data_IF_159858462826
#
_entry.id   IF_159858462826
#
_cell.length_a   1.000
_cell.length_b   1.000
_cell.length_c   1.000
_cell.angle_alpha   90.00
_cell.angle_beta   90.00
_cell.angle_gamma   90.00
#
_symmetry.space_group_name_H-M   'P 1'
#
loop_
_entity.id
_entity.type
_entity.pdbx_description
1 polymer ?
#
# COMPACT_ATOMS: atom_id res chain seq x y z
N UNK A 1 -12.38 -7.07 5.23
CA UNK A 1 -12.01 -6.25 3.68
C UNK A 1 -12.59 -5.08 4.35
N UNK A 2 -11.15 -4.19 4.57
CA UNK A 2 -11.61 -2.87 4.69
C UNK A 2 -11.51 -2.22 3.42
N UNK A 3 -12.41 -1.42 2.20
CA UNK A 3 -13.29 -0.59 2.68
C UNK A 3 -14.28 0.51 1.93
N UNK A 4 -15.39 0.19 1.10
CA UNK A 4 -15.74 0.58 0.05
C UNK A 4 -15.01 2.44 0.53
N UNK A 5 -14.90 2.91 -0.68
CA UNK A 5 -14.72 4.78 -0.98
C UNK A 5 -15.68 5.14 -0.13
N UNK A 6 -16.06 5.56 0.87
CA UNK A 6 -16.88 6.28 1.26
C UNK A 6 -16.89 7.86 1.19
N UNK A 7 -18.15 8.19 1.73
CA UNK A 7 -17.97 10.04 1.36
C UNK A 7 -16.99 10.59 2.52
N UNK A 8 -16.34 10.48 3.32
CA UNK A 8 -15.30 10.66 3.90
C UNK A 8 -14.07 10.05 3.82
N UNK A 9 -12.81 10.73 4.33
CA UNK A 9 -11.20 10.05 4.64
C UNK A 9 -11.65 8.90 5.26
N UNK A 10 -10.81 7.88 5.01
CA UNK A 10 -10.56 6.86 6.08
C UNK A 10 -9.58 7.02 6.93
N UNK A 11 -8.53 7.58 6.64
CA UNK A 11 -7.30 8.26 7.01
C UNK A 11 -8.07 9.27 8.42
N UNK A 12 -6.81 8.98 9.48
CA UNK A 12 -6.87 10.05 10.33
C UNK A 12 -5.57 10.99 10.36
N UNK A 13 -5.86 11.86 10.47
CA UNK A 13 -4.43 13.26 10.92
C UNK A 13 -3.85 12.27 12.87
N UNK A 14 -2.38 11.93 12.40
CA UNK A 14 -1.65 11.64 13.46
C UNK A 14 -0.51 12.85 14.05
N UNK A 15 -0.96 12.86 15.01
CA UNK A 15 0.60 14.20 15.54
C UNK A 15 1.46 13.31 16.80
N UNK A 16 2.71 13.28 16.45
CA UNK A 16 3.69 12.29 16.89
C UNK A 16 4.09 13.07 18.54
N UNK A 17 3.30 12.22 19.73
CA UNK A 17 3.28 12.84 20.85
C UNK A 17 4.95 12.28 21.76
N UNK A 18 5.37 11.12 21.08
CA UNK A 18 6.40 10.37 21.73
C UNK A 18 7.13 9.55 20.69
N UNK A 19 8.59 9.78 20.90
CA UNK A 19 9.49 8.74 19.85
C UNK A 19 10.44 8.26 21.19
N UNK A 20 9.88 7.23 21.68
CA UNK A 20 11.09 5.80 22.38
C UNK A 20 12.24 4.96 21.68
N UNK A 21 13.09 5.26 21.95
CA UNK A 21 14.16 3.87 21.82
C UNK A 21 14.32 3.12 22.74
N UNK A 22 14.04 1.52 21.57
CA UNK A 22 14.09 0.25 23.16
C UNK A 22 14.75 -0.98 22.38
N UNK A 23 15.92 0.04 22.30
CA UNK A 23 17.36 -1.13 22.13
C UNK A 23 17.68 -0.69 20.34
N UNK A 24 17.35 -1.71 19.83
CA UNK A 24 17.44 -1.02 17.86
C UNK A 24 16.37 -1.07 17.66
N UNK A 25 15.11 -0.76 18.39
CA UNK A 25 13.34 -0.68 17.73
C UNK A 25 13.14 1.08 18.10
N UNK A 26 12.80 1.79 17.58
CA UNK A 26 12.03 3.08 17.44
C UNK A 26 10.77 2.86 17.60
N UNK A 27 10.19 3.45 18.32
CA UNK A 27 8.45 3.39 18.77
C UNK A 27 8.23 4.51 18.92
N UNK A 28 7.04 4.84 17.30
CA UNK A 28 6.63 6.18 17.50
C UNK A 28 4.98 6.35 17.87
N UNK A 29 4.82 6.95 18.79
CA UNK A 29 3.24 7.29 19.55
C UNK A 29 2.81 8.28 18.99
N UNK A 30 1.64 8.09 18.46
CA UNK A 30 0.52 9.18 17.78
C UNK A 30 -0.63 9.25 18.42
N UNK A 31 -1.08 10.43 18.44
CA UNK A 31 -2.49 10.82 18.92
C UNK A 31 -3.24 10.98 17.54
N UNK A 32 -4.15 10.30 17.15
CA UNK A 32 -5.04 10.35 16.15
C UNK A 32 -6.63 11.33 16.19
N UNK A 33 -6.59 12.55 15.03
CA UNK A 33 -8.32 13.23 14.92
C UNK A 33 -8.78 12.97 13.81
N UNK A 34 -9.95 12.45 13.78
CA UNK A 34 -10.72 12.28 12.56
C UNK A 34 -10.65 13.73 11.70
N UNK A 35 -10.32 13.27 10.17
CA UNK A 35 -10.55 14.62 9.09
C UNK A 35 -11.72 14.82 8.95
N UNK A 36 -12.77 15.69 9.30
CA UNK A 36 -14.35 15.81 8.89
C UNK A 36 -14.39 16.42 7.53
N UNK A 37 -13.47 16.44 6.64
CA UNK A 37 -13.91 16.49 5.27
C UNK A 37 -14.69 15.79 4.68
N UNK A 38 -15.39 15.87 3.78
CA UNK A 38 -16.32 15.36 3.12
C UNK A 38 -15.48 15.39 1.54
N UNK A 39 -15.67 14.14 0.86
CA UNK A 39 -15.41 14.15 -0.43
C UNK A 39 -16.18 14.62 -1.41
N UNK A 40 -15.03 15.85 -2.52
CA UNK A 40 -16.09 16.71 -3.63
C UNK A 40 -16.52 15.24 -4.50
N UNK A 41 -17.75 15.90 -4.78
CA UNK A 41 -18.20 15.37 -6.14
C UNK A 41 -17.06 15.17 -6.93
N UNK A 42 -16.57 16.07 -7.53
CA UNK A 42 -15.92 15.72 -9.00
C UNK A 42 -14.47 16.38 -8.06
N UNK A 43 -13.10 16.31 -9.07
CA UNK A 43 -12.02 16.33 -8.70
C UNK A 43 -11.38 15.89 -7.64
N UNK A 44 -10.21 16.77 -6.75
CA UNK A 44 -9.97 17.36 -5.62
C UNK A 44 -10.19 18.23 -5.10
N UNK A 45 -10.73 18.88 -3.84
CA UNK A 45 -10.56 19.04 -2.76
C UNK A 45 -9.44 19.96 -1.80
N UNK A 46 -9.16 20.83 -1.45
CA UNK A 46 -8.14 21.26 -0.66
C UNK A 46 -8.84 21.70 0.70
N UNK A 47 -8.47 21.26 1.81
CA UNK A 47 -9.39 22.00 3.22
C UNK A 47 -8.39 22.58 4.33
N UNK A 48 -8.40 23.24 5.06
CA UNK A 48 -7.16 23.38 5.95
C UNK A 48 -8.22 22.60 7.15
N UNK A 49 -6.99 22.21 8.02
CA UNK A 49 -7.62 21.22 9.61
C UNK A 49 -6.64 22.52 10.59
N UNK A 50 -7.28 22.24 11.52
CA UNK A 50 -5.88 22.18 12.75
C UNK A 50 -6.04 21.06 13.83
N UNK A 51 -4.82 20.84 13.98
CA UNK A 51 -4.57 19.73 15.01
C UNK A 51 -5.10 19.98 15.89
N UNK A 52 -5.55 18.77 16.52
CA UNK A 52 -6.74 18.90 18.24
C UNK A 52 -5.15 18.82 19.24
N UNK A 53 -3.91 18.54 18.92
CA UNK A 53 -3.09 18.35 19.96
C UNK A 53 -2.26 19.96 20.24
N UNK A 54 -2.03 20.35 18.74
CA UNK A 54 -1.04 21.48 19.30
C UNK A 54 -1.34 22.77 18.33
N UNK A 55 -2.95 22.52 18.04
CA UNK A 55 -3.33 23.49 17.17
C UNK A 55 -2.67 24.13 16.09
N UNK A 56 -2.00 23.65 14.93
CA UNK A 56 -0.87 23.42 13.84
C UNK A 56 -2.37 23.61 12.95
N UNK A 57 -2.53 24.67 11.82
CA UNK A 57 -2.98 24.73 10.94
C UNK A 57 -2.43 24.04 9.39
N UNK A 58 -2.64 22.92 8.66
CA UNK A 58 -2.61 22.34 7.85
C UNK A 58 -3.54 21.80 6.99
N UNK A 59 -2.93 21.37 5.61
CA UNK A 59 -3.97 21.27 4.31
C UNK A 59 -3.53 20.36 4.49
N UNK A 60 -4.66 19.24 3.72
CA UNK A 60 -5.24 18.44 3.30
C UNK A 60 -5.56 18.46 1.75
N UNK A 61 -5.48 17.72 0.90
CA UNK A 61 -5.87 17.31 -0.16
C UNK A 61 -6.91 15.99 -0.66
N UNK A 62 -7.78 16.15 -0.61
CA UNK A 62 -9.19 14.87 -0.70
C UNK A 62 -9.51 14.78 -2.07
N UNK A 63 -9.17 13.93 -2.68
CA UNK A 63 -9.87 13.22 -4.35
C UNK A 63 -11.25 12.71 -3.59
N UNK A 64 -12.09 13.43 -4.90
CA UNK A 64 -13.50 12.40 -5.46
C UNK A 64 -13.37 11.14 -4.96
N UNK A 65 -13.93 10.41 -4.71
CA UNK A 65 -14.81 8.90 -4.34
C UNK A 65 -14.78 8.26 -5.87
N UNK A 66 -15.08 8.74 -7.11
CA UNK A 66 -14.65 7.83 -8.50
C UNK A 66 -12.79 8.26 -8.53
N UNK A 67 -12.60 9.03 -8.36
CA UNK A 67 -11.04 9.18 -8.97
C UNK A 67 -10.32 7.98 -7.69
N UNK A 68 -10.76 8.28 -6.66
CA UNK A 68 -10.07 6.77 -5.79
C UNK A 68 -10.40 5.55 -5.90
N UNK A 69 -11.70 5.70 -6.51
CA UNK A 69 -11.83 4.25 -6.90
C UNK A 69 -11.27 3.97 -8.30
N UNK A 70 -11.05 5.09 -9.16
CA UNK A 70 -10.19 4.54 -10.90
C UNK A 70 -8.97 4.09 -9.85
N UNK A 71 -8.27 5.01 -9.19
CA UNK A 71 -6.68 4.73 -8.56
C UNK A 71 -6.48 3.12 -8.21
N UNK A 72 -7.45 2.88 -7.19
CA UNK A 72 -7.63 1.63 -7.01
C UNK A 72 -7.57 0.30 -8.11
N UNK A 73 -8.92 0.48 -8.96
CA UNK A 73 -8.98 -0.19 -10.07
C UNK A 73 -7.38 -0.34 -10.59
N UNK A 74 -6.62 0.71 -10.55
CA UNK A 74 -5.57 0.83 -11.93
C UNK A 74 -4.86 -0.52 -11.21
N UNK A 75 -4.30 -0.03 -10.01
CA UNK A 75 -3.59 -0.94 -9.03
C UNK A 75 -4.25 -2.41 -8.94
N UNK A 76 -5.11 -3.02 -9.32
CA UNK A 76 -5.59 -3.73 -9.09
C UNK A 76 -5.30 -4.55 -10.68
N UNK A 77 -5.22 -3.71 -11.70
CA UNK A 77 -5.35 -3.92 -12.75
C UNK A 77 -3.71 -4.27 -13.23
N UNK A 78 -2.75 -3.66 -12.71
CA UNK A 78 -1.56 -3.96 -12.41
C UNK A 78 -1.12 -4.77 -11.82
N UNK A 79 -1.72 -5.46 -10.43
CA UNK A 79 -1.69 -6.77 -10.03
C UNK A 79 -1.85 -7.69 -11.34
N UNK A 80 -2.54 -7.98 -11.57
CA UNK A 80 -3.23 -9.19 -12.58
C UNK A 80 -2.08 -9.71 -13.62
N UNK A 81 -1.03 -8.79 -14.27
CA UNK A 81 -0.31 -9.76 -15.27
C UNK A 81 1.56 -9.55 -14.42
N UNK A 82 1.03 -8.96 -13.42
CA UNK A 82 2.76 -9.47 -11.86
C UNK A 82 1.86 -10.72 -11.73
N UNK A 83 0.78 -11.28 -11.13
CA UNK A 83 0.37 -12.49 -11.05
C UNK A 83 0.69 -13.73 -12.33
N UNK A 84 0.19 -12.75 -13.01
CA UNK A 84 0.31 -14.14 -14.37
C UNK A 84 1.53 -14.75 -14.89
N UNK A 85 2.84 -13.54 -14.63
CA UNK A 85 4.07 -13.59 -14.86
C UNK A 85 4.67 -14.59 -13.81
N UNK A 86 4.19 -14.44 -12.67
CA UNK A 86 4.48 -15.29 -11.46
C UNK A 86 4.15 -16.63 -11.86
N UNK A 87 2.96 -16.75 -12.30
CA UNK A 87 2.61 -18.55 -12.62
C UNK A 87 2.88 -18.96 -13.28
N UNK A 88 3.25 -18.24 -14.63
CA UNK A 88 3.95 -18.97 -16.15
C UNK A 88 5.82 -19.26 -15.74
N UNK A 89 5.98 -18.49 -14.92
CA UNK A 89 7.54 -18.65 -14.46
C UNK A 89 7.32 -20.29 -13.33
N UNK A 90 5.94 -20.08 -12.81
CA UNK A 90 6.28 -21.26 -11.57
C UNK A 90 6.04 -22.57 -11.95
N UNK A 91 5.24 -22.41 -13.34
CA UNK A 91 4.79 -23.64 -14.45
C UNK A 91 5.97 -23.72 -14.93
N UNK A 92 6.47 -23.43 -16.15
CA UNK A 92 7.79 -23.66 -16.14
C UNK A 92 8.68 -24.60 -15.31
N UNK A 93 9.24 -23.82 -14.20
CA UNK A 93 9.69 -24.88 -13.34
C UNK A 93 9.33 -26.18 -12.78
N UNK A 94 8.27 -25.88 -12.49
CA UNK A 94 7.51 -27.35 -12.42
C UNK A 94 7.45 -28.29 -13.60
N UNK A 95 7.41 -27.86 -14.46
CA UNK A 95 7.52 -28.92 -15.77
C UNK A 95 8.59 -29.13 -15.92
N UNK A 96 9.69 -28.63 -15.83
CA UNK A 96 11.51 -29.04 -15.95
C UNK A 96 11.68 -30.17 -14.45
N UNK A 97 10.95 -29.11 -13.43
CA UNK A 97 11.75 -30.43 -12.35
C UNK A 97 11.32 -31.69 -12.20
N UNK A 98 10.77 -32.86 -13.11
CA UNK A 98 10.62 -33.71 -13.34
C UNK A 98 11.78 -34.73 -13.46
N UNK A 99 12.10 -35.56 -12.78
CA UNK A 99 13.21 -36.22 -12.91
C UNK A 99 13.25 -36.92 -14.00
N UNK A 100 14.26 -37.52 -14.77
CA UNK A 100 14.29 -37.84 -16.55
C UNK A 100 14.06 -39.70 -16.23
N UNK A 101 12.91 -40.45 -17.11
CA UNK A 101 12.62 -41.56 -16.78
C UNK A 101 14.12 -42.31 -16.63
N UNK A 102 15.75 -42.21 -17.35
CA UNK A 102 16.68 -43.19 -17.60
C UNK A 102 17.64 -42.47 -17.21
N UNK A 103 17.53 -42.22 -15.46
CA UNK A 103 18.98 -41.87 -14.35
C UNK A 103 19.74 -41.24 -14.93
N UNK A 104 19.38 -40.34 -15.86
CA UNK A 104 20.47 -39.45 -16.07
C UNK A 104 21.15 -38.23 -14.95
N UNK A 105 22.33 -37.70 -15.77
CA UNK A 105 22.34 -36.59 -14.33
C UNK A 105 21.18 -35.44 -14.54
N UNK A 106 20.79 -35.70 -13.90
CA UNK A 106 19.77 -33.92 -14.32
C UNK A 106 20.81 -32.72 -14.23
N UNK A 107 20.74 -32.41 -15.65
CA UNK A 107 20.92 -30.46 -15.66
C UNK A 107 19.87 -30.06 -15.71
N UNK A 108 20.27 -28.86 -14.83
CA UNK A 108 19.02 -28.15 -15.15
C UNK A 108 19.24 -27.04 -15.90
N UNK A 109 18.53 -26.56 -17.64
CA UNK A 109 18.71 -25.74 -18.57
C UNK A 109 19.16 -24.35 -17.72
N UNK A 110 20.02 -23.54 -17.79
CA UNK A 110 20.21 -22.48 -17.65
C UNK A 110 19.13 -21.13 -17.46
N UNK A 111 18.46 -21.63 -18.53
CA UNK A 111 17.14 -20.54 -18.79
C UNK A 111 16.07 -20.92 -17.64
N UNK A 112 15.44 -22.56 -16.94
CA UNK A 112 15.04 -22.59 -16.11
C UNK A 112 15.54 -22.34 -14.83
N UNK A 113 16.92 -22.17 -14.45
CA UNK A 113 17.58 -21.22 -13.46
C UNK A 113 16.79 -19.49 -13.31
N UNK A 114 17.25 -19.22 -14.93
CA UNK A 114 17.23 -18.02 -15.05
C UNK A 114 15.34 -17.57 -14.31
N UNK A 115 14.30 -18.63 -14.92
CA UNK A 115 13.11 -17.85 -14.61
C UNK A 115 12.73 -17.64 -13.07
N UNK A 116 13.42 -18.27 -11.96
CA UNK A 116 13.25 -17.42 -10.72
C UNK A 116 13.45 -15.92 -10.62
N UNK A 117 13.96 -15.21 -11.84
CA UNK A 117 13.95 -14.21 -11.36
C UNK A 117 12.65 -13.20 -12.03
N UNK A 118 12.06 -13.76 -13.20
CA UNK A 118 10.56 -13.08 -13.37
C UNK A 118 9.57 -13.37 -12.47
N UNK A 119 9.37 -14.84 -11.80
CA UNK A 119 8.69 -15.17 -10.64
C UNK A 119 8.90 -14.32 -9.37
N UNK A 120 10.36 -13.42 -9.28
CA UNK A 120 10.71 -13.16 -7.78
C UNK A 120 10.43 -11.90 -8.21
N UNK A 121 10.53 -11.02 -9.55
CA UNK A 121 10.13 -9.60 -9.61
C UNK A 121 8.31 -9.71 -9.92
N UNK A 122 7.72 -10.24 -10.03
CA UNK A 122 5.94 -10.81 -10.56
C UNK A 122 5.67 -10.81 -9.21
N UNK A 123 6.45 -11.36 -8.00
CA UNK A 123 5.57 -11.44 -6.73
C UNK A 123 6.06 -10.70 -6.03
N UNK A 124 6.88 -9.48 -6.07
CA UNK A 124 7.28 -8.54 -5.88
C UNK A 124 6.42 -6.91 -5.89
N UNK A 125 6.05 -6.96 -7.34
CA UNK A 125 5.42 -6.16 -8.25
C UNK A 125 4.26 -6.60 -8.07
N UNK A 126 3.39 -7.86 -7.96
CA UNK A 126 2.30 -7.83 -6.83
C UNK A 126 1.67 -7.39 -5.79
N UNK A 127 2.27 -7.81 -4.98
CA UNK A 127 3.27 -7.26 -3.62
C UNK A 127 3.16 -5.81 -3.19
N UNK A 128 3.69 -4.93 -3.84
CA UNK A 128 3.73 -3.70 -4.42
C UNK A 128 2.21 -2.82 -4.61
N UNK A 129 1.79 -3.43 -6.08
CA UNK A 129 0.41 -3.00 -6.19
C UNK A 129 -0.42 -3.49 -5.36
N UNK A 130 -0.77 -4.50 -4.59
CA UNK A 130 -1.56 -4.92 -3.53
C UNK A 130 -1.52 -3.77 -2.13
N UNK A 131 -0.55 -3.70 -1.70
CA UNK A 131 0.04 -2.41 -0.64
C UNK A 131 -0.40 -1.41 -1.34
N UNK A 132 -0.14 -0.95 -2.47
CA UNK A 132 -0.49 0.34 -3.27
C UNK A 132 -1.77 1.01 -3.47
N UNK A 133 -2.62 -0.13 -3.89
CA UNK A 133 -3.79 -0.37 -3.84
C UNK A 133 -4.77 -0.66 -2.32
N UNK A 134 -3.77 -0.91 -1.18
CA UNK A 134 -5.02 -0.82 0.05
C UNK A 134 -3.99 0.66 0.74
N UNK A 135 -2.71 1.13 0.16
CA UNK A 135 -2.47 2.79 0.60
C UNK A 135 -3.35 3.66 -0.03
N UNK A 136 -4.02 3.60 -0.86
CA UNK A 136 -4.77 4.14 -1.69
C UNK A 136 -6.06 5.09 -1.11
N UNK A 137 -5.98 5.72 -0.35
CA UNK A 137 -7.21 6.19 -0.23
C UNK A 137 -7.55 7.69 -0.59
N UNK A 138 -6.95 8.52 -1.47
CA UNK A 138 -7.16 9.67 -2.07
C UNK A 138 -6.97 11.31 -1.00
N UNK A 139 -6.08 10.63 -0.06
CA UNK A 139 -6.13 12.04 0.57
C UNK A 139 -4.50 12.51 1.25
N UNK A 140 -3.68 13.63 1.00
CA UNK A 140 -2.63 13.98 1.23
C UNK A 140 -2.78 14.96 1.60
N UNK A 141 -1.59 14.78 2.50
CA UNK A 141 -1.08 16.22 3.39
C UNK A 141 -0.17 16.89 2.34
N UNK A 142 -1.02 18.06 2.43
CA UNK A 142 0.21 18.84 1.65
C UNK A 142 1.04 19.49 1.86
N UNK A 143 1.00 20.50 3.47
CA UNK A 143 1.59 21.40 4.09
C UNK A 143 1.83 20.23 5.12
N UNK A 144 3.54 19.70 5.26
CA UNK A 144 4.27 19.55 6.50
C UNK A 144 4.86 20.32 6.94
N UNK A 145 4.36 20.88 8.15
CA UNK A 145 4.86 21.83 9.09
C UNK A 145 6.36 20.86 9.76
N UNK A 146 7.02 19.66 9.39
CA UNK A 146 7.91 18.93 9.86
C UNK A 146 7.59 17.70 10.28
N UNK A 147 8.08 16.44 10.83
CA UNK A 147 8.13 14.93 11.08
C UNK A 147 6.43 14.76 12.05
N UNK A 148 6.25 15.91 12.66
CA UNK A 148 5.16 15.78 13.76
C UNK A 148 3.53 15.39 13.18
N UNK A 149 3.50 15.56 11.92
CA UNK A 149 2.19 15.27 11.44
C UNK A 149 1.90 14.38 10.02
N UNK A 150 1.35 13.53 10.44
CA UNK A 150 1.20 12.56 9.33
C UNK A 150 -0.26 11.84 8.97
N UNK A 151 -0.60 11.30 8.12
CA UNK A 151 -1.83 10.68 7.79
C UNK A 151 -1.72 9.02 8.12
N UNK A 152 -2.26 8.30 9.35
CA UNK A 152 -2.24 7.30 9.57
C UNK A 152 -3.80 6.16 9.38
N UNK A 153 -3.82 5.11 9.49
CA UNK A 153 -5.03 4.29 9.20
C UNK A 153 -5.31 4.13 10.77
N UNK A 154 -6.79 4.37 11.03
CA UNK A 154 -7.09 4.02 12.22
C UNK A 154 -7.60 2.82 12.50
N UNK A 155 -6.44 2.45 13.57
CA UNK A 155 -6.18 0.64 14.37
C UNK A 155 -7.96 0.51 14.78
N UNK A 156 -8.20 -0.40 14.32
CA UNK A 156 -9.39 -1.49 14.39
C UNK A 156 -9.13 -1.51 15.92
N UNK A 157 -10.01 -0.60 16.75
CA UNK A 157 -9.86 -1.29 17.99
C UNK A 157 -10.46 -2.84 18.14
N UNK A 158 -10.09 -4.09 18.22
CA UNK A 158 -10.70 -5.32 18.20
C UNK A 158 -11.41 -5.07 19.63
N UNK A 159 -12.18 -4.73 19.27
CA UNK A 159 -13.71 -5.36 20.66
C UNK A 159 -13.50 -6.30 21.23
#
# INVERSE_FOLDING_TARGET
>A
MRGAVGDYASKRLGHQVRVERLGNKTIHTYVTFPIPVRRPAHGASVSELSCGKCGARLRVRVRNAAGTRWARRVWLAAAVPSLLLTAAAIFVFVQFDRPPPDNRPYVTPLWVELSFIPAGLGIAAFLLCVLMWWHTDGVRLISNRGWEHQLVYAKRRKG
#
